data_IF_716593970224
#
_entry.id   IF_716593970224
#
_cell.length_a   1.000
_cell.length_b   1.000
_cell.length_c   1.000
_cell.angle_alpha   90.00
_cell.angle_beta   90.00
_cell.angle_gamma   90.00
#
_symmetry.space_group_name_H-M   'P 1'
#
loop_
_entity.id
_entity.type
_entity.pdbx_description
1 polymer ?
#
# COMPACT_ATOMS: atom_id res chain seq x y z
N UNK A 1 -17.25 13.23 14.65
CA UNK A 1 -16.53 13.64 13.71
C UNK A 1 -15.56 11.92 13.14
N UNK A 2 -16.33 11.89 11.99
CA UNK A 2 -15.88 10.74 11.22
C UNK A 2 -14.77 11.15 10.63
N UNK A 3 -13.29 10.88 10.98
CA UNK A 3 -12.32 11.07 10.13
C UNK A 3 -12.27 10.27 9.32
N UNK A 4 -12.38 10.96 7.92
CA UNK A 4 -12.64 9.72 7.06
C UNK A 4 -11.10 8.72 6.45
N UNK A 5 -11.71 7.83 6.54
CA UNK A 5 -10.40 6.67 6.89
C UNK A 5 -9.81 6.97 4.93
N UNK A 6 -10.40 7.44 4.03
CA UNK A 6 -9.81 7.53 2.92
C UNK A 6 -8.36 7.98 3.12
N UNK A 7 -7.65 9.36 3.48
CA UNK A 7 -6.54 9.87 3.97
C UNK A 7 -5.22 8.27 3.69
N UNK A 8 -5.14 7.76 5.20
CA UNK A 8 -4.74 6.62 5.35
C UNK A 8 -4.78 5.31 4.29
N UNK A 9 -5.64 5.29 3.61
CA UNK A 9 -5.88 4.23 2.65
C UNK A 9 -5.38 4.76 1.04
N UNK A 10 -5.04 5.87 0.87
CA UNK A 10 -4.50 6.60 -0.07
C UNK A 10 -2.27 6.24 -0.20
N UNK A 11 -2.05 6.31 1.11
CA UNK A 11 -0.16 6.32 1.57
C UNK A 11 -0.28 4.94 0.77
N UNK A 12 -0.26 3.82 0.69
CA UNK A 12 0.42 2.66 0.02
C UNK A 12 0.45 3.15 -1.47
N UNK A 13 -1.27 3.42 -2.10
CA UNK A 13 -1.40 4.20 -3.07
C UNK A 13 -0.36 5.14 -3.89
N UNK A 14 0.09 6.44 -3.05
CA UNK A 14 1.11 6.99 -3.57
C UNK A 14 2.39 6.58 -3.35
N UNK A 15 2.73 5.73 -2.23
CA UNK A 15 4.03 4.74 -2.53
C UNK A 15 4.21 4.19 -3.70
N UNK A 16 3.36 3.75 -4.07
CA UNK A 16 2.84 2.87 -5.60
C UNK A 16 3.33 3.70 -6.45
N UNK A 17 2.40 5.13 -6.79
CA UNK A 17 2.25 5.68 -7.42
C UNK A 17 3.94 6.61 -7.68
N UNK A 18 4.60 7.40 -6.46
CA UNK A 18 5.37 7.70 -6.80
C UNK A 18 6.79 6.62 -7.42
N UNK A 19 6.26 5.52 -7.22
CA UNK A 19 7.65 4.09 -7.66
C UNK A 19 7.61 4.59 -9.86
N UNK A 20 6.21 5.35 -9.78
CA UNK A 20 6.44 5.09 -10.86
C UNK A 20 7.12 6.15 -12.14
N UNK A 21 7.94 6.96 -11.22
CA UNK A 21 8.82 8.14 -11.65
C UNK A 21 10.60 7.20 -11.80
N UNK A 22 10.92 6.94 -13.09
CA UNK A 22 11.77 6.21 -13.45
C UNK A 22 13.24 6.86 -13.14
N UNK A 23 12.68 8.52 -11.82
CA UNK A 23 14.50 9.35 -11.41
C UNK A 23 14.32 9.72 -10.31
N UNK A 24 13.49 8.78 -9.11
CA UNK A 24 13.17 9.31 -8.21
C UNK A 24 13.61 7.97 -7.24
N UNK A 25 14.60 8.39 -6.12
CA UNK A 25 14.89 6.98 -5.00
C UNK A 25 13.58 6.62 -4.59
N UNK A 26 13.73 5.10 -4.87
CA UNK A 26 12.91 4.28 -3.52
C UNK A 26 12.00 5.13 -2.61
N UNK A 27 10.79 5.46 -2.50
CA UNK A 27 9.93 5.79 -1.94
C UNK A 27 10.35 5.62 -0.03
N UNK A 28 10.79 6.45 0.50
CA UNK A 28 11.51 6.62 1.97
C UNK A 28 10.94 5.35 2.80
N UNK A 29 9.59 5.67 2.43
CA UNK A 29 8.45 5.01 3.71
C UNK A 29 9.11 3.68 3.72
N UNK A 30 9.23 2.64 3.22
CA UNK A 30 9.84 1.25 3.32
C UNK A 30 11.15 1.33 3.77
N UNK A 31 12.01 2.23 3.68
CA UNK A 31 12.90 2.41 4.27
C UNK A 31 13.56 3.42 5.65
N UNK A 32 12.37 3.77 5.65
CA UNK A 32 12.19 4.44 7.06
C UNK A 32 12.30 3.52 8.38
N UNK A 33 11.04 3.37 8.77
CA UNK A 33 11.06 1.87 9.71
C UNK A 33 11.50 0.84 9.64
N UNK A 34 11.27 0.32 8.38
CA UNK A 34 11.86 -1.59 8.81
C UNK A 34 11.74 -1.89 7.42
N UNK A 35 12.50 -2.60 6.93
CA UNK A 35 12.69 -3.34 5.51
C UNK A 35 11.19 -4.50 5.34
N UNK A 36 10.66 -4.26 5.00
CA UNK A 36 9.17 -5.10 5.07
C UNK A 36 8.32 -4.17 3.24
N UNK A 37 8.36 -4.84 2.00
CA UNK A 37 7.94 -4.50 1.34
C UNK A 37 6.42 -5.55 1.12
N UNK A 38 5.13 -4.25 1.12
CA UNK A 38 3.82 -5.21 1.27
C UNK A 38 4.13 -5.88 -0.32
N UNK A 39 3.46 -7.41 0.05
CA UNK A 39 3.83 -8.27 -0.98
C UNK A 39 3.31 -7.64 -2.14
N UNK A 40 1.70 -6.99 -2.59
CA UNK A 40 1.15 -6.56 -3.14
C UNK A 40 1.66 -5.36 -3.66
N UNK A 41 2.53 -4.50 -2.82
CA UNK A 41 2.75 -3.43 -3.07
C UNK A 41 4.26 -3.63 -3.95
N UNK A 42 4.81 -4.37 -4.16
CA UNK A 42 6.15 -4.39 -4.54
C UNK A 42 6.10 -3.83 -6.44
N UNK A 43 6.65 -2.76 -6.44
CA UNK A 43 7.42 -2.40 -7.92
C UNK A 43 7.95 -3.63 -8.91
N UNK A 44 8.69 -4.26 -8.16
CA UNK A 44 9.17 -5.28 -8.84
C UNK A 44 7.98 -6.29 -9.39
N UNK A 45 6.69 -6.77 -8.88
CA UNK A 45 6.05 -7.87 -9.06
C UNK A 45 5.60 -7.86 -10.49
N UNK A 46 5.82 -8.72 -11.07
CA UNK A 46 5.68 -8.75 -12.79
C UNK A 46 3.72 -8.29 -12.97
N UNK A 47 2.97 -9.09 -12.04
CA UNK A 47 1.52 -9.13 -12.18
C UNK A 47 1.21 -7.89 -11.79
N UNK A 48 1.38 -7.01 -10.96
CA UNK A 48 1.42 -6.13 -10.70
C UNK A 48 1.62 -5.18 -12.09
N UNK A 49 2.91 -4.83 -12.76
CA UNK A 49 3.25 -3.91 -13.65
C UNK A 49 2.41 -4.11 -14.78
N UNK A 50 1.90 -5.86 -14.85
CA UNK A 50 1.04 -6.06 -16.00
C UNK A 50 0.05 -5.09 -15.61
N UNK A 51 -0.40 -5.28 -14.99
CA UNK A 51 -2.06 -4.56 -14.22
C UNK A 51 -2.19 -2.90 -14.23
N UNK A 52 -0.83 -2.15 -13.73
CA UNK A 52 -0.34 -1.06 -14.17
C UNK A 52 -0.78 -0.96 -15.55
N UNK A 53 0.10 -1.61 -16.71
CA UNK A 53 -0.03 -1.01 -18.42
C UNK A 53 -1.13 -1.11 -18.74
N UNK A 54 -2.54 -2.42 -18.00
CA UNK A 54 -3.32 -2.45 -18.53
C UNK A 54 -4.45 -1.52 -17.99
N UNK A 55 -4.16 -0.60 -17.07
CA UNK A 55 -5.17 -0.26 -16.33
C UNK A 55 -4.82 1.94 -16.72
N UNK A 56 -3.60 1.87 -16.34
CA UNK A 56 -3.05 3.42 -16.80
C UNK A 56 -2.44 3.37 -18.44
N UNK A 57 -2.16 2.23 -19.07
CA UNK A 57 -1.09 3.02 -20.28
C UNK A 57 0.09 3.21 -19.68
N UNK A 58 0.25 4.61 -20.47
CA UNK A 58 1.58 4.76 -19.95
C UNK A 58 1.67 5.28 -18.52
N UNK A 59 2.85 5.21 -17.69
CA UNK A 59 3.02 5.31 -16.37
C UNK A 59 2.77 7.21 -16.67
N UNK A 60 3.96 7.65 -17.64
CA UNK A 60 4.43 9.20 -18.06
C UNK A 60 2.80 10.16 -17.51
N UNK A 61 1.38 9.33 -17.41
CA UNK A 61 0.25 10.06 -17.54
C UNK A 61 -0.06 10.21 -15.54
N UNK A 62 0.73 9.86 -14.92
CA UNK A 62 0.51 10.38 -13.52
C UNK A 62 1.71 10.87 -12.78
N UNK A 63 2.07 12.25 -14.09
CA UNK A 63 3.33 13.38 -13.79
C UNK A 63 2.58 14.18 -13.21
N UNK A 64 2.35 14.40 -11.77
CA UNK A 64 1.99 16.26 -11.74
C UNK A 64 2.81 17.09 -11.51
N UNK A 65 3.13 18.08 -11.92
CA UNK A 65 3.80 19.41 -12.08
C UNK A 65 3.72 20.17 -10.65
N UNK A 66 2.57 19.59 -10.39
CA UNK A 66 1.99 20.68 -9.47
C UNK A 66 1.21 19.80 -8.03
N UNK A 67 0.47 20.32 -7.13
CA UNK A 67 -0.21 19.47 -6.18
C UNK A 67 -1.01 18.78 -6.41
N UNK A 68 -1.64 17.87 -6.30
CA UNK A 68 -2.69 17.11 -7.34
C UNK A 68 -4.06 17.67 -6.27
N UNK A 69 -5.27 18.26 -7.16
CA UNK A 69 -6.25 18.43 -6.50
C UNK A 69 -7.21 17.54 -6.02
N UNK A 70 -8.13 17.74 -5.12
CA UNK A 70 -8.72 16.73 -4.77
C UNK A 70 -9.16 15.69 -5.40
N UNK A 71 -9.86 16.22 -6.57
CA UNK A 71 -9.99 15.40 -7.93
C UNK A 71 -9.79 14.23 -8.49
N UNK A 72 -8.21 15.20 -8.43
CA UNK A 72 -7.07 14.19 -9.09
C UNK A 72 -7.12 13.11 -8.07
N UNK A 73 -7.08 13.17 -6.91
CA UNK A 73 -6.77 12.43 -5.67
C UNK A 73 -7.63 11.20 -5.44
N UNK A 74 -8.96 11.56 -5.57
CA UNK A 74 -9.88 10.55 -6.08
C UNK A 74 -9.99 9.86 -7.57
N UNK A 75 -9.65 10.24 -8.44
CA UNK A 75 -9.29 9.31 -9.82
C UNK A 75 -7.96 8.71 -9.80
N UNK A 76 -7.14 8.86 -8.69
CA UNK A 76 -5.95 8.21 -8.64
C UNK A 76 -6.18 7.25 -7.61
N UNK A 77 -7.10 7.40 -6.37
CA UNK A 77 -7.23 6.33 -5.43
C UNK A 77 -7.87 5.08 -5.81
N UNK A 78 -9.01 5.69 -7.23
CA UNK A 78 -9.90 4.44 -7.78
C UNK A 78 -9.05 3.72 -8.75
N UNK A 79 -8.28 4.75 -9.72
CA UNK A 79 -7.34 3.08 -10.06
C UNK A 79 -6.28 2.79 -9.57
N UNK A 80 -5.60 3.24 -8.28
CA UNK A 80 -5.17 2.04 -7.05
C UNK A 80 -5.77 1.10 -7.12
N UNK A 81 -7.20 1.40 -6.86
CA UNK A 81 -8.07 0.39 -6.10
C UNK A 81 -8.23 -0.79 -7.22
N UNK A 82 -8.59 -0.46 -8.61
CA UNK A 82 -8.23 -0.84 -10.34
C UNK A 82 -7.26 -1.80 -10.08
N UNK A 83 -6.18 -1.80 -9.70
CA UNK A 83 -4.44 -1.78 -9.96
C UNK A 83 -4.48 -3.64 -8.96
N UNK A 84 -4.81 -2.53 -7.70
CA UNK A 84 -4.49 -3.91 -6.34
C UNK A 84 -5.53 -4.91 -7.00
N UNK A 85 -6.77 -4.71 -7.01
CA UNK A 85 -7.92 -5.56 -8.08
C UNK A 85 -7.58 -6.46 -8.54
N UNK A 86 -7.00 -6.10 -9.84
CA UNK A 86 -6.41 -6.61 -10.85
C UNK A 86 -5.05 -7.55 -10.58
N UNK A 87 -4.38 -6.78 -9.62
CA UNK A 87 -3.07 -7.71 -8.79
C UNK A 87 -3.62 -9.09 -8.07
N UNK A 88 -4.46 -8.98 -7.04
CA UNK A 88 -5.20 -9.83 -6.53
C UNK A 88 -5.68 -11.11 -7.20
N UNK A 89 -6.77 -10.22 -8.81
CA UNK A 89 -6.92 -11.55 -9.30
C UNK A 89 -6.01 -12.51 -9.95
N UNK A 90 -5.51 -12.16 -10.05
CA UNK A 90 -3.58 -12.56 -10.85
C UNK A 90 -3.13 -13.63 -10.24
N UNK A 91 -2.85 -13.40 -8.69
CA UNK A 91 -2.95 -14.35 -7.64
C UNK A 91 -3.61 -15.04 -6.72
N UNK A 92 -5.45 -15.33 -7.56
CA UNK A 92 -6.12 -15.85 -7.05
C UNK A 92 -6.79 -15.99 -5.58
N UNK A 93 -6.37 -14.39 -5.12
CA UNK A 93 -6.55 -13.69 -3.64
C UNK A 93 -8.26 -13.56 -3.69
N UNK A 94 -8.59 -13.77 -4.39
CA UNK A 94 -10.34 -13.45 -4.79
C UNK A 94 -11.36 -14.77 -4.69
N UNK A 95 -12.24 -14.68 -4.12
CA UNK A 95 -12.97 -15.79 -4.43
C UNK A 95 -13.68 -15.27 -5.39
N UNK A 96 -14.71 -15.76 -6.00
CA UNK A 96 -15.93 -15.84 -6.90
C UNK A 96 -16.99 -14.23 -6.42
N UNK A 97 -17.24 -14.23 -5.25
CA UNK A 97 -17.70 -12.76 -4.54
C UNK A 97 -16.99 -11.82 -4.53
N UNK A 98 -15.81 -11.80 -4.82
CA UNK A 98 -14.61 -10.75 -4.35
C UNK A 98 -14.09 -10.90 -3.15
N UNK A 99 -14.11 -11.93 -2.66
CA UNK A 99 -13.83 -11.81 -1.05
C UNK A 99 -11.95 -12.48 -0.38
N UNK A 100 -11.61 -12.03 0.02
CA UNK A 100 -10.11 -12.57 0.19
C UNK A 100 -10.23 -14.05 0.48
N UNK A 101 -9.40 -14.38 -0.13
CA UNK A 101 -9.09 -15.87 0.72
C UNK A 101 -7.69 -16.21 1.35
N UNK A 102 -7.69 -16.56 2.57
CA UNK A 102 -6.76 -16.04 3.51
C UNK A 102 -5.78 -17.53 3.14
N UNK A 103 -5.99 -18.40 2.85
CA UNK A 103 -5.13 -19.75 2.10
C UNK A 103 -4.32 -19.35 1.14
N UNK A 104 -4.91 -18.30 -0.10
CA UNK A 104 -3.73 -18.14 -1.16
C UNK A 104 -2.86 -17.03 -0.80
N UNK A 105 -3.67 -15.84 -0.07
CA UNK A 105 -2.88 -14.92 0.61
C UNK A 105 -1.64 -15.15 1.63
N UNK A 106 -1.76 -16.30 2.87
CA UNK A 106 -0.67 -17.06 3.29
C UNK A 106 0.25 -17.82 2.36
N UNK A 107 -0.34 -18.24 1.17
CA UNK A 107 0.55 -19.12 0.30
C UNK A 107 1.60 -18.09 -0.53
N UNK A 108 0.93 -17.07 -0.85
CA UNK A 108 1.49 -16.05 -1.62
C UNK A 108 2.32 -15.16 -0.90
N UNK A 109 2.33 -15.07 0.71
CA UNK A 109 2.99 -14.11 1.18
C UNK A 109 4.40 -14.96 1.74
N UNK A 110 4.18 -16.41 2.20
CA UNK A 110 5.63 -17.36 2.43
C UNK A 110 6.43 -16.93 1.59
N UNK A 111 6.22 -16.88 0.21
CA UNK A 111 7.60 -17.11 -0.65
C UNK A 111 8.44 -15.73 -0.76
N UNK A 112 7.29 -14.56 -0.12
CA UNK A 112 8.12 -12.92 0.17
C UNK A 112 8.67 -12.62 1.73
N UNK A 113 8.33 -13.75 2.49
CA UNK A 113 8.36 -13.00 4.24
C UNK A 113 9.54 -14.20 4.77
N UNK A 114 10.04 -14.98 4.30
CA UNK A 114 10.49 -16.23 4.46
C UNK A 114 11.90 -16.16 4.91
N UNK A 115 11.99 -16.29 6.13
CA UNK A 115 13.34 -15.57 6.78
C UNK A 115 13.48 -13.89 7.26
N UNK A 116 12.29 -13.28 7.20
CA UNK A 116 11.55 -12.04 7.79
C UNK A 116 10.95 -11.89 9.16
N UNK A 117 11.52 -10.99 9.73
CA UNK A 117 10.48 -10.81 10.86
C UNK A 117 9.02 -10.99 10.71
N UNK A 118 7.99 -10.78 9.39
CA UNK A 118 7.07 -10.75 9.92
C UNK A 118 6.30 -12.63 9.27
N UNK A 119 7.13 -13.27 9.09
CA UNK A 119 7.36 -14.55 9.19
C UNK A 119 6.75 -15.52 9.61
N UNK A 120 5.86 -15.03 11.41
CA UNK A 120 5.48 -15.39 12.38
C UNK A 120 4.22 -14.59 12.64
N UNK A 121 4.03 -13.65 11.98
CA UNK A 121 3.25 -12.42 12.42
C UNK A 121 2.22 -12.40 11.19
N UNK A 122 2.57 -12.76 10.32
CA UNK A 122 1.37 -12.57 9.05
C UNK A 122 0.56 -13.22 9.13
N UNK A 123 0.15 -14.40 9.74
CA UNK A 123 -1.09 -14.90 9.62
C UNK A 123 -2.26 -14.35 10.40
N UNK A 124 -1.52 -13.83 11.37
CA UNK A 124 -2.34 -12.95 12.52
C UNK A 124 -2.68 -11.71 12.30
N UNK A 125 -2.05 -11.71 11.39
CA UNK A 125 -1.97 -9.86 10.95
C UNK A 125 -2.68 -9.72 9.54
N UNK A 126 -3.10 -11.18 8.73
CA UNK A 126 -4.22 -11.32 7.72
C UNK A 126 -5.39 -11.13 8.39
N UNK A 127 -5.40 -11.98 9.24
CA UNK A 127 -6.78 -12.46 9.31
C UNK A 127 -7.50 -10.97 10.15
N UNK A 128 -6.99 -10.34 11.14
CA UNK A 128 -7.17 -9.23 11.39
C UNK A 128 -7.19 -8.09 11.14
N UNK A 129 -6.59 -7.43 9.47
CA UNK A 129 -7.28 -7.35 8.22
C UNK A 129 -8.11 -7.39 7.66
N UNK A 130 -8.28 -9.13 7.11
CA UNK A 130 -9.64 -9.38 6.61
C UNK A 130 -10.70 -8.58 7.75
N UNK A 131 -10.76 -9.20 8.61
CA UNK A 131 -11.81 -8.66 9.96
C UNK A 131 -12.40 -7.06 9.53
N UNK A 132 -11.33 -6.44 9.44
CA UNK A 132 -11.26 -4.83 10.09
C UNK A 132 -12.28 -3.83 8.47
N UNK A 133 -11.47 -5.31 7.11
CA UNK A 133 -11.99 -4.99 5.83
C UNK A 133 -13.53 -4.71 6.09
N UNK A 134 -13.94 -6.35 6.18
CA UNK A 134 -15.75 -6.23 6.22
C UNK A 134 -16.41 -5.45 7.07
N UNK A 135 -15.47 -4.66 8.09
CA UNK A 135 -16.10 -3.44 8.48
C UNK A 135 -16.43 -2.29 8.27
N UNK A 136 -15.55 -1.98 7.35
CA UNK A 136 -14.95 -0.15 6.86
C UNK A 136 -15.57 0.10 5.06
N UNK A 137 -15.90 -0.86 4.41
CA UNK A 137 -15.61 -0.80 3.25
C UNK A 137 -16.96 0.01 3.08
N UNK A 138 -16.59 1.36 1.79
CA UNK A 138 -17.80 1.68 1.28
C UNK A 138 -18.35 0.61 0.01
N UNK A 139 -19.95 0.88 0.15
CA UNK A 139 -20.10 -0.14 -1.01
C UNK A 139 -20.41 -0.34 -2.15
N UNK A 140 -20.00 1.19 -2.74
CA UNK A 140 -19.75 1.52 -4.23
C UNK A 140 -18.74 1.89 -4.95
N UNK A 141 -17.70 1.25 -5.59
CA UNK A 141 -16.45 1.56 -6.13
C UNK A 141 -16.65 0.86 -7.55
N UNK A 142 -15.66 1.39 -8.71
CA UNK A 142 -15.89 0.67 -9.66
C UNK A 142 -15.35 -0.91 -9.47
N UNK A 143 -14.21 -0.80 -8.71
CA UNK A 143 -13.16 -1.65 -8.77
C UNK A 143 -13.44 -2.31 -6.97
N UNK A 144 -12.88 -3.63 -7.09
CA UNK A 144 -13.11 -4.36 -6.07
C UNK A 144 -12.14 -3.50 -5.04
N UNK A 145 -12.49 -2.80 -3.78
CA UNK A 145 -11.41 -2.40 -2.87
C UNK A 145 -11.07 -2.46 -1.73
N UNK A 146 -11.11 -4.34 -1.30
CA UNK A 146 -10.92 -5.14 -0.85
C UNK A 146 -9.18 -5.18 -0.66
N UNK A 147 -8.44 -5.63 -1.68
CA UNK A 147 -7.29 -5.85 -2.03
C UNK A 147 -6.76 -4.49 -1.32
N UNK A 148 -6.85 -3.33 -1.78
CA UNK A 148 -6.49 -2.28 -1.40
C UNK A 148 -6.14 -2.11 0.35
N UNK A 149 -7.37 -2.17 0.20
CA UNK A 149 -7.30 -1.99 2.27
C UNK A 149 -6.24 -3.23 2.51
N UNK A 150 -6.59 -4.47 1.98
CA UNK A 150 -5.45 -4.96 2.47
C UNK A 150 -4.22 -4.94 2.51
N UNK A 151 -3.91 -4.58 1.37
CA UNK A 151 -2.69 -4.46 1.38
C UNK A 151 -2.04 -2.89 2.08
N UNK A 152 -3.04 -2.10 2.86
CA UNK A 152 -2.76 -1.09 3.56
C UNK A 152 -2.79 -1.23 4.72
N UNK A 153 -3.73 -2.24 5.08
CA UNK A 153 -3.42 -2.87 7.00
C UNK A 153 -2.20 -3.54 7.12
N UNK A 154 -2.33 -4.60 6.02
CA UNK A 154 -0.70 -5.30 6.04
C UNK A 154 0.50 -4.68 6.60
N UNK A 155 0.70 -3.41 5.30
CA UNK A 155 1.70 -2.45 5.42
C UNK A 155 1.85 -1.94 7.25
N UNK A 156 0.66 -1.19 7.75
CA UNK A 156 0.46 -0.82 9.04
C UNK A 156 0.63 -2.23 10.13
N UNK A 157 0.30 -3.06 9.54
CA UNK A 157 0.78 -4.55 11.10
C UNK A 157 2.29 -4.61 10.96
N UNK A 158 2.88 -4.72 9.62
CA UNK A 158 4.26 -4.85 9.70
C UNK A 158 4.99 -3.63 10.39
N UNK A 159 4.60 -2.46 10.54
CA UNK A 159 5.50 -1.44 11.05
C UNK A 159 4.65 -1.90 12.66
N UNK A 160 3.81 -2.52 12.68
CA UNK A 160 3.95 -2.21 14.59
C UNK A 160 4.42 -3.25 15.27
N UNK A 161 4.54 -4.17 13.92
CA UNK A 161 5.17 -5.58 14.70
C UNK A 161 6.47 -5.82 14.17
N UNK A 162 7.40 -4.39 14.05
CA UNK A 162 9.22 -4.57 13.81
C UNK A 162 9.81 -4.63 14.92
N UNK A 163 10.48 -5.34 15.10
CA UNK A 163 11.58 -4.99 15.47
C UNK A 163 12.48 -3.72 16.19
N UNK A 164 12.52 -3.82 17.70
CA UNK A 164 13.55 -1.94 17.71
C UNK A 164 15.02 -2.35 17.01
N UNK A 165 15.30 -3.94 17.19
CA UNK A 165 16.41 -3.70 16.19
C UNK A 165 16.92 -3.89 15.03
N UNK A 166 15.52 -3.39 14.07
CA UNK A 166 15.60 -3.42 12.36
C UNK A 166 14.77 -2.08 12.11
N UNK A 167 14.36 -1.26 13.11
CA UNK A 167 14.44 -0.17 13.25
C UNK A 167 15.33 0.91 12.58
N UNK A 168 15.32 1.17 11.63
CA UNK A 168 16.41 2.28 10.56
C UNK A 168 16.14 3.96 11.76
N UNK A 169 14.86 4.33 11.60
CA UNK A 169 15.32 5.40 12.19
C UNK A 169 13.41 5.61 12.89
N UNK A 170 14.04 5.72 14.42
CA UNK A 170 12.51 5.42 15.31
C UNK A 170 12.00 6.65 15.35
N UNK A 171 12.66 7.80 15.70
CA UNK A 171 12.03 9.18 15.16
C UNK A 171 11.03 9.19 14.00
N UNK A 172 11.60 9.00 12.96
CA UNK A 172 11.32 9.22 11.94
C UNK A 172 10.06 8.20 11.61
N UNK A 173 10.02 6.71 12.12
CA UNK A 173 8.86 5.89 12.00
C UNK A 173 8.04 6.03 12.76
N UNK A 174 7.99 6.65 14.13
CA UNK A 174 7.05 7.50 14.96
C UNK A 174 6.53 8.82 14.59
N UNK A 175 7.30 9.73 13.84
CA UNK A 175 6.52 10.39 13.44
C UNK A 175 4.88 9.88 12.32
N UNK A 176 5.60 9.20 11.27
CA UNK A 176 5.48 9.02 10.04
C UNK A 176 3.56 7.86 10.53
N UNK A 177 4.14 7.46 12.01
CA UNK A 177 3.11 6.43 12.57
C UNK A 177 1.80 7.39 12.88
N UNK A 178 2.33 8.50 13.59
CA UNK A 178 1.28 9.76 13.88
C UNK A 178 0.60 10.05 13.07
N UNK A 179 1.38 10.61 11.78
CA UNK A 179 0.95 11.35 10.55
C UNK A 179 -0.58 10.65 10.27
N UNK A 180 0.05 9.58 9.71
CA UNK A 180 -0.71 8.61 9.15
C UNK A 180 -1.83 8.13 9.90
N UNK A 181 -1.99 7.95 10.74
CA UNK A 181 -3.04 7.84 12.37
C UNK A 181 -4.16 9.21 12.43
N UNK A 182 -3.38 9.76 11.88
CA UNK A 182 -4.18 11.51 12.03
C UNK A 182 -4.81 11.48 10.39
N UNK A 183 -4.78 11.05 9.92
CA UNK A 183 -5.29 11.13 8.43
C UNK A 183 -4.01 12.34 7.72
N UNK A 184 -2.91 12.53 8.20
CA UNK A 184 -1.71 13.17 7.21
C UNK A 184 -1.16 12.30 6.39
N UNK A 185 -0.65 13.04 5.16
CA UNK A 185 0.64 12.82 4.32
C UNK A 185 1.65 13.10 4.74
N UNK A 186 2.48 11.64 5.50
CA UNK A 186 3.63 11.88 5.90
C UNK A 186 4.80 13.34 5.11
N UNK A 187 5.43 14.31 6.09
CA UNK A 187 6.10 15.13 5.77
C UNK A 187 7.48 14.55 4.91
N UNK A 188 7.54 13.23 5.19
CA UNK A 188 8.78 12.47 4.31
C UNK A 188 8.71 12.34 3.11
N UNK A 189 7.67 12.42 2.62
CA UNK A 189 7.12 12.30 1.61
C UNK A 189 7.66 13.44 0.53
N UNK A 190 8.47 14.39 0.48
CA UNK A 190 8.76 15.83 -0.02
C UNK A 190 9.89 15.24 -0.86
N UNK A 191 10.47 15.17 -2.01
CA UNK A 191 11.25 15.30 -2.44
C UNK A 191 12.48 16.29 -2.23
N UNK A 192 13.68 15.84 -1.89
CA UNK A 192 14.81 16.04 -1.35
C UNK A 192 14.95 17.60 -2.14
N UNK A 193 15.16 18.47 -1.41
CA UNK A 193 15.36 19.96 -1.93
C UNK A 193 16.35 19.86 -2.97
N UNK A 194 16.55 20.46 -4.03
CA UNK A 194 17.51 20.58 -5.30
C UNK A 194 18.98 20.96 -4.55
N UNK A 195 19.49 20.17 -4.98
CA UNK A 195 21.10 20.30 -4.35
C UNK A 195 21.64 21.46 -4.91
N UNK A 196 21.96 22.81 -3.95
CA UNK A 196 22.28 24.37 -4.88
C UNK A 196 23.80 23.97 -5.22
#
# INVERSE_FOLDING_TARGET
>A
MSSSLVVPLLIVGFAVANSFSENRHRAPIFEVCCEFEPFMAAPEDEKMKECISEILGDPKSMNHSNPPTDQELEELAEKIACIEECTAKKYELLDSDGNIVLAKLLEVAQGKINGTFMENHIEEAAKKCIEDIEKEIPKESKCNPKPLFLSNCLFFRSLENCPADQVKDKAKCETMIDEIKNGKFPHHFDPPPPEN
#
